data_IF_463621138425
#
_entry.id   IF_463621138425
#
_cell.length_a   1.000
_cell.length_b   1.000
_cell.length_c   1.000
_cell.angle_alpha   90.00
_cell.angle_beta   90.00
_cell.angle_gamma   90.00
#
_symmetry.space_group_name_H-M   'P 1'
#
loop_
_entity.id
_entity.type
_entity.pdbx_description
1 polymer ?
#
# COMPACT_ATOMS: atom_id res chain seq x y z
N UNK A 1 17.88 -1.79 -19.75
CA UNK A 1 16.61 -2.28 -20.26
C UNK A 1 15.71 -2.55 -18.76
N UNK A 2 14.67 -2.00 -18.45
CA UNK A 2 13.79 -2.29 -17.20
C UNK A 2 13.42 -4.29 -17.43
N UNK A 3 13.70 -4.64 -16.48
CA UNK A 3 13.13 -5.90 -16.43
C UNK A 3 11.83 -5.80 -16.43
N UNK A 4 10.77 -6.70 -17.17
CA UNK A 4 9.28 -6.21 -16.50
C UNK A 4 9.07 -6.49 -14.84
N UNK A 5 9.68 -7.33 -13.99
CA UNK A 5 9.50 -7.06 -12.68
C UNK A 5 9.98 -6.10 -12.30
N UNK A 6 11.23 -4.97 -12.73
CA UNK A 6 11.40 -3.21 -11.97
C UNK A 6 10.08 -2.31 -12.78
N UNK A 7 9.39 -2.79 -13.81
CA UNK A 7 8.01 -2.01 -14.33
C UNK A 7 6.97 -2.21 -12.94
N UNK A 8 6.91 -3.99 -13.36
CA UNK A 8 5.77 -3.95 -11.84
C UNK A 8 5.90 -3.51 -10.47
N UNK A 9 7.06 -3.67 -10.53
CA UNK A 9 7.50 -3.25 -8.60
C UNK A 9 7.30 -1.52 -8.56
N UNK A 10 7.88 -0.98 -9.66
CA UNK A 10 7.70 0.75 -9.59
C UNK A 10 6.26 0.82 -9.92
N UNK A 11 5.30 0.20 -10.74
CA UNK A 11 3.50 1.06 -10.82
C UNK A 11 3.37 0.45 -9.42
N UNK A 12 3.57 -0.74 -8.42
CA UNK A 12 3.24 -1.25 -7.17
C UNK A 12 3.38 -0.03 -6.34
N UNK A 13 4.73 0.65 -6.32
CA UNK A 13 5.15 1.46 -5.75
C UNK A 13 4.47 2.75 -5.89
N UNK A 14 4.67 3.28 -6.96
CA UNK A 14 3.59 4.81 -6.88
C UNK A 14 2.14 4.70 -6.80
N UNK A 15 1.54 3.09 -6.65
CA UNK A 15 0.33 2.74 -6.63
C UNK A 15 -0.11 3.28 -4.73
N UNK A 16 1.00 2.38 -4.16
CA UNK A 16 1.29 2.70 -2.64
C UNK A 16 1.61 4.31 -2.33
N UNK A 17 2.54 4.74 -2.75
CA UNK A 17 2.66 6.42 -2.45
C UNK A 17 1.92 7.08 -2.55
N UNK A 18 1.19 6.83 -3.89
CA UNK A 18 -0.48 7.60 -3.79
C UNK A 18 -1.42 7.45 -2.69
N UNK A 19 -1.35 5.95 -2.25
CA UNK A 19 -2.20 5.79 -1.36
C UNK A 19 -2.16 6.32 -0.08
N UNK A 20 -0.72 6.40 0.46
CA UNK A 20 -0.23 6.94 1.51
C UNK A 20 -0.03 8.86 1.56
N UNK A 21 -0.30 9.09 0.28
CA UNK A 21 -0.10 10.60 -0.08
C UNK A 21 -1.37 11.63 -0.10
N UNK A 22 -2.83 10.38 -0.30
CA UNK A 22 -3.96 11.32 -0.26
C UNK A 22 -4.44 11.42 1.17
N UNK A 23 -3.20 11.73 2.45
CA UNK A 23 -3.78 11.87 3.46
C UNK A 23 -4.67 12.41 4.18
N UNK A 24 -5.30 13.83 3.47
CA UNK A 24 -6.46 14.58 3.55
C UNK A 24 -8.16 13.48 4.12
N UNK A 25 -8.12 12.69 3.04
CA UNK A 25 -8.79 11.40 3.16
C UNK A 25 -9.38 10.74 4.23
N UNK A 26 -8.40 10.56 5.37
CA UNK A 26 -8.49 9.35 6.08
C UNK A 26 -7.48 9.91 7.70
N UNK A 27 -7.21 11.21 7.54
CA UNK A 27 -6.43 12.16 8.38
C UNK A 27 -8.03 12.70 9.17
N UNK A 28 -8.36 11.50 10.22
CA UNK A 28 -9.74 11.69 10.79
C UNK A 28 -9.70 10.99 11.91
N UNK A 29 -10.49 11.42 13.39
CA UNK A 29 -11.10 10.84 14.44
C UNK A 29 -11.78 9.85 14.03
N UNK A 30 -12.99 9.77 13.25
CA UNK A 30 -13.56 8.50 13.07
C UNK A 30 -13.89 8.47 11.57
N UNK A 31 -13.90 7.06 11.68
CA UNK A 31 -14.38 6.03 12.25
C UNK A 31 -12.62 5.33 12.90
N UNK A 32 -13.05 5.19 14.04
CA UNK A 32 -11.89 4.58 15.28
C UNK A 32 -12.33 2.93 15.28
N UNK A 33 -11.19 2.45 14.78
CA UNK A 33 -10.95 0.53 15.50
C UNK A 33 -10.22 0.26 16.49
N UNK A 34 -10.65 -0.55 17.13
CA UNK A 34 -10.13 -0.30 18.94
C UNK A 34 -10.01 0.30 19.20
N UNK A 35 -10.55 2.03 19.14
CA UNK A 35 -9.59 3.23 19.63
C UNK A 35 -8.80 3.67 19.21
N UNK A 36 -8.16 3.16 17.92
CA UNK A 36 -7.20 3.72 16.56
C UNK A 36 -7.98 4.71 16.33
N UNK A 37 -7.77 6.29 15.78
CA UNK A 37 -8.57 6.98 14.95
C UNK A 37 -8.12 6.03 13.04
N UNK A 38 -8.92 6.53 12.35
CA UNK A 38 -8.98 6.58 10.77
C UNK A 38 -7.07 6.14 10.67
N UNK A 39 -7.06 7.60 10.67
CA UNK A 39 -5.38 7.08 10.05
C UNK A 39 -4.56 6.47 10.24
N UNK A 40 -4.60 5.68 11.39
CA UNK A 40 -3.53 4.63 11.84
C UNK A 40 -4.10 3.57 11.63
N UNK A 41 -5.39 2.87 11.56
CA UNK A 41 -5.63 1.59 11.29
C UNK A 41 -5.22 1.76 9.54
N UNK A 42 -5.85 2.79 8.85
CA UNK A 42 -5.78 2.96 7.67
C UNK A 42 -4.07 2.00 6.80
N UNK A 43 -3.42 2.94 7.67
CA UNK A 43 -2.01 2.76 8.09
C UNK A 43 -1.47 1.12 7.51
N UNK A 44 -2.51 0.50 8.26
CA UNK A 44 -2.03 -1.25 8.95
C UNK A 44 -2.76 -1.74 7.69
N UNK A 45 -3.46 -1.29 7.64
CA UNK A 45 -4.76 -1.96 6.23
C UNK A 45 -3.28 -1.48 4.85
N UNK A 46 -2.82 -0.32 4.61
CA UNK A 46 -2.11 -0.42 3.70
C UNK A 46 -0.69 -1.00 3.47
N UNK A 47 -0.01 -1.30 4.72
CA UNK A 47 0.80 -2.18 5.10
C UNK A 47 0.31 -3.68 4.60
N UNK A 48 -0.70 -4.34 4.74
CA UNK A 48 -0.93 -5.58 4.34
C UNK A 48 -1.08 -5.62 2.64
N UNK A 49 -2.00 -4.72 2.06
CA UNK A 49 -1.94 -4.27 0.83
C UNK A 49 -0.66 -4.20 0.44
N UNK A 50 0.32 -3.38 0.76
CA UNK A 50 1.48 -3.24 0.28
C UNK A 50 2.68 -5.19 0.50
N UNK A 51 2.10 -5.65 1.29
CA UNK A 51 2.89 -6.51 1.81
C UNK A 51 2.45 -7.67 0.34
N UNK A 52 1.04 -7.80 0.01
CA UNK A 52 0.28 -8.57 -0.68
C UNK A 52 0.48 -7.81 -2.32
N UNK A 53 0.79 -7.13 -2.48
CA UNK A 53 0.84 -6.54 -4.16
C UNK A 53 2.28 -6.83 -4.10
N UNK A 54 3.50 -6.75 -3.47
CA UNK A 54 4.98 -7.19 -3.23
C UNK A 54 5.19 -8.59 -3.53
N UNK A 55 4.58 -9.52 -2.39
CA UNK A 55 4.40 -10.47 -3.16
C UNK A 55 3.75 -11.62 -3.59
N UNK A 56 2.85 -10.75 -4.41
CA UNK A 56 2.46 -10.97 -5.91
C UNK A 56 3.52 -11.21 -7.10
N UNK A 57 4.27 -9.79 -7.28
CA UNK A 57 4.91 -9.59 -8.17
C UNK A 57 6.02 -10.10 -8.30
N UNK A 58 6.31 -10.79 -7.07
CA UNK A 58 7.71 -11.70 -6.89
C UNK A 58 7.46 -12.70 -7.01
N UNK A 59 6.04 -13.52 -6.88
CA UNK A 59 5.86 -14.85 -7.52
C UNK A 59 5.18 -14.86 -8.86
N UNK A 60 4.94 -13.92 -9.29
CA UNK A 60 4.85 -13.95 -10.96
C UNK A 60 6.03 -14.09 -11.69
N UNK A 61 7.04 -13.31 -11.23
CA UNK A 61 8.34 -12.87 -11.77
C UNK A 61 9.77 -13.51 -11.60
N UNK A 62 9.71 -14.17 -10.38
CA UNK A 62 10.92 -14.88 -9.74
C UNK A 62 10.36 -16.66 -9.59
N UNK A 63 8.75 -16.51 -9.24
CA UNK A 63 8.53 -18.08 -9.09
C UNK A 63 8.84 -18.81 -10.35
#
# INVERSE_FOLDING_TARGET
>A
MANGFNLAALIVLLVLVIGYSIFPFFDKVNPSLGGLPFFYWYQIVMLIVASILYALVSIIFKG
#
